data_IF_888824895589
#
_entry.id   IF_888824895589
#
_cell.length_a   1.000
_cell.length_b   1.000
_cell.length_c   1.000
_cell.angle_alpha   90.00
_cell.angle_beta   90.00
_cell.angle_gamma   90.00
#
_symmetry.space_group_name_H-M   'P 1'
#
loop_
_entity.id
_entity.type
_entity.pdbx_description
1 polymer ?
#
# COMPACT_ATOMS: atom_id res chain seq x y z
N UNK A 1 0.56 -8.63 -3.35
CA UNK A 1 -0.17 -9.42 -3.90
C UNK A 1 0.79 -9.05 -5.80
N UNK A 2 0.50 -9.97 -6.35
CA UNK A 2 0.57 -9.74 -7.71
C UNK A 2 -0.66 -10.77 -8.71
N UNK A 3 -0.74 -10.01 -9.98
CA UNK A 3 -1.76 -10.58 -11.02
C UNK A 3 -1.11 -11.53 -11.49
N UNK A 4 -1.58 -12.34 -12.08
CA UNK A 4 -1.00 -13.23 -13.40
C UNK A 4 -0.59 -12.62 -14.31
N UNK A 5 0.42 -13.20 -14.51
CA UNK A 5 1.14 -12.39 -15.85
C UNK A 5 0.19 -12.50 -17.20
N UNK A 6 -0.27 -12.93 -17.38
CA UNK A 6 -1.03 -13.60 -18.81
C UNK A 6 -2.17 -12.69 -19.04
N UNK A 7 -2.99 -11.93 -17.34
CA UNK A 7 -3.71 -11.40 -17.78
C UNK A 7 -4.00 -9.43 -16.94
N UNK A 8 -4.69 -8.84 -17.57
CA UNK A 8 -4.72 -7.56 -17.31
C UNK A 8 -5.32 -6.99 -16.12
N UNK A 9 -4.34 -6.30 -15.15
CA UNK A 9 -4.28 -6.17 -13.70
C UNK A 9 -5.62 -4.53 -13.92
N UNK A 10 -5.97 -4.53 -12.50
CA UNK A 10 -6.37 -2.98 -12.00
C UNK A 10 -4.78 -1.80 -12.47
N UNK A 11 -5.40 -0.94 -12.18
CA UNK A 11 -4.61 0.11 -11.90
C UNK A 11 -4.48 0.97 -10.78
N UNK A 12 -3.65 1.43 -10.07
CA UNK A 12 -3.85 2.41 -8.73
C UNK A 12 -3.28 3.93 -9.07
N UNK A 13 -3.70 4.45 -8.00
CA UNK A 13 -3.03 5.96 -8.33
C UNK A 13 -1.81 6.26 -8.26
N UNK A 14 -1.20 5.61 -7.58
CA UNK A 14 0.62 5.09 -6.86
C UNK A 14 1.23 5.18 -8.26
N UNK A 15 0.51 4.74 -9.56
CA UNK A 15 1.21 4.51 -10.83
C UNK A 15 0.59 5.76 -11.92
N UNK A 16 -0.12 6.38 -11.49
CA UNK A 16 -0.49 7.62 -12.02
C UNK A 16 0.84 9.10 -11.23
N UNK A 17 0.69 8.46 -10.32
CA UNK A 17 1.54 9.69 -9.19
C UNK A 17 3.01 9.78 -9.38
N UNK A 18 3.81 8.08 -9.65
CA UNK A 18 5.02 8.32 -10.14
C UNK A 18 5.37 8.74 -11.84
N UNK A 19 4.34 8.83 -12.42
CA UNK A 19 4.50 8.98 -13.57
C UNK A 19 4.89 10.85 -13.65
N UNK A 20 4.30 11.38 -12.53
CA UNK A 20 4.20 13.24 -12.59
C UNK A 20 5.43 12.87 -11.77
N UNK A 21 5.53 12.87 -10.42
CA UNK A 21 6.99 12.88 -9.53
C UNK A 21 7.15 11.79 -8.95
N UNK A 22 8.74 11.55 -9.38
CA UNK A 22 9.72 10.31 -9.39
C UNK A 22 9.64 10.33 -7.26
N UNK A 23 9.09 9.33 -7.01
CA UNK A 23 8.92 9.06 -5.59
C UNK A 23 9.05 7.20 -5.51
N UNK A 24 9.65 7.52 -4.52
CA UNK A 24 10.16 5.44 -4.21
C UNK A 24 8.38 5.59 -3.50
N UNK A 25 7.84 4.37 -3.57
CA UNK A 25 6.35 4.61 -3.10
C UNK A 25 5.78 2.87 -3.03
N UNK A 26 5.01 2.72 -2.46
CA UNK A 26 4.35 1.61 -2.59
C UNK A 26 2.96 1.21 -2.26
N UNK A 27 2.34 0.86 -3.76
CA UNK A 27 0.71 0.51 -2.88
C UNK A 27 0.56 -0.48 -2.15
N UNK A 28 -0.54 -0.57 -0.90
CA UNK A 28 -0.88 -0.91 -0.25
C UNK A 28 -2.68 -1.11 -0.35
N UNK A 29 -3.08 -2.11 0.26
CA UNK A 29 -4.58 -1.68 0.36
C UNK A 29 -4.71 -3.08 1.07
N UNK A 30 -6.40 -3.27 1.31
CA UNK A 30 -6.74 -4.75 2.55
C UNK A 30 -7.49 -5.72 1.21
N UNK A 31 -7.27 -6.90 1.10
CA UNK A 31 -7.69 -7.51 0.23
C UNK A 31 -9.07 -7.73 0.54
N UNK A 32 -9.79 -7.89 -0.42
CA UNK A 32 -11.37 -7.91 -0.33
C UNK A 32 -11.91 -9.06 -1.49
N UNK A 33 -12.99 -9.20 -1.43
CA UNK A 33 -14.12 -9.84 -2.60
C UNK A 33 -14.71 -9.25 -2.96
N UNK A 34 -15.28 -9.90 -4.09
CA UNK A 34 -16.51 -8.99 -5.06
C UNK A 34 -15.98 -7.50 -5.00
N UNK A 35 -14.79 -7.03 -5.45
CA UNK A 35 -14.37 -6.13 -5.47
C UNK A 35 -15.39 -5.46 -6.73
N UNK A 36 -15.93 -3.83 -6.75
CA UNK A 36 -16.89 -3.22 -7.77
C UNK A 36 -18.41 -3.99 -7.45
N UNK A 37 -18.42 -4.62 -6.72
CA UNK A 37 -20.36 -5.46 -6.41
C UNK A 37 -20.61 -4.02 -5.33
N UNK A 38 -22.18 -4.23 -5.59
CA UNK A 38 -22.50 -3.84 -4.45
C UNK A 38 -22.78 -3.77 -2.83
N UNK A 39 -22.42 -4.94 -2.83
CA UNK A 39 -22.22 -5.45 -1.51
C UNK A 39 -20.20 -6.47 -1.79
N UNK A 40 -19.44 -5.47 -1.10
CA UNK A 40 -17.93 -5.84 -1.11
C UNK A 40 -17.69 -7.02 0.27
N UNK A 41 -16.90 -7.78 0.51
CA UNK A 41 -16.77 -8.48 1.45
C UNK A 41 -15.16 -8.66 2.07
N UNK A 42 -14.61 -8.04 2.95
CA UNK A 42 -13.37 -8.05 3.43
C UNK A 42 -13.47 -9.08 4.72
N UNK A 43 -12.22 -9.39 5.46
CA UNK A 43 -11.76 -10.09 6.61
C UNK A 43 -11.89 -9.10 8.02
N UNK A 44 -12.88 -9.60 8.75
CA UNK A 44 -13.32 -8.66 9.78
C UNK A 44 -12.18 -8.38 11.12
N UNK A 45 -11.09 -8.52 10.34
CA UNK A 45 -10.18 -8.21 11.53
C UNK A 45 -9.34 -6.96 10.32
N UNK A 46 -9.22 -7.22 9.05
CA UNK A 46 -8.23 -6.58 8.61
C UNK A 46 -8.72 -4.93 8.13
N UNK A 47 -9.96 -4.40 8.46
CA UNK A 47 -9.22 -2.75 8.92
C UNK A 47 -8.77 -2.68 10.45
N UNK A 48 -8.14 -3.14 11.14
CA UNK A 48 -7.82 -3.37 12.80
C UNK A 48 -6.84 -3.40 12.41
N UNK A 49 -6.02 -4.13 11.63
CA UNK A 49 -4.78 -4.43 11.49
C UNK A 49 -3.95 -3.58 10.69
N UNK A 50 -4.97 -2.77 9.40
CA UNK A 50 -4.12 -1.77 8.85
C UNK A 50 -4.27 -0.45 9.66
N UNK A 51 -5.04 -0.14 10.46
CA UNK A 51 -5.09 0.63 11.37
C UNK A 51 -3.78 0.58 12.68
N UNK A 52 -3.50 -0.08 12.77
CA UNK A 52 -2.23 -0.72 13.55
C UNK A 52 -1.07 -0.68 13.29
N UNK A 53 -0.91 -1.25 11.83
CA UNK A 53 0.10 -0.98 10.80
C UNK A 53 0.38 0.69 10.24
N UNK A 54 -0.65 1.32 10.06
CA UNK A 54 -0.36 2.50 9.83
C UNK A 54 -0.19 3.22 11.24
N UNK A 55 -0.97 2.88 12.01
CA UNK A 55 -0.65 3.93 13.47
C UNK A 55 0.85 3.48 13.50
N UNK A 56 1.38 2.29 13.90
CA UNK A 56 2.86 2.33 13.80
C UNK A 56 3.83 2.99 13.09
N UNK A 57 3.48 2.76 11.63
CA UNK A 57 4.11 3.33 10.41
C UNK A 57 4.59 5.05 10.48
N UNK A 58 3.73 5.65 11.17
CA UNK A 58 3.53 6.73 11.22
C UNK A 58 4.01 6.99 12.81
N UNK A 59 3.91 6.68 13.43
CA UNK A 59 4.86 7.07 15.27
C UNK A 59 6.59 6.73 14.95
N UNK A 60 6.47 6.26 13.97
CA UNK A 60 8.15 6.03 13.31
C UNK A 60 8.52 7.34 13.25
N UNK A 61 9.83 7.29 13.57
CA UNK A 61 11.32 8.62 12.78
C UNK A 61 11.52 8.14 11.75
N UNK A 62 11.90 8.73 10.87
CA UNK A 62 12.62 8.57 9.37
C UNK A 62 14.21 9.57 10.00
N UNK A 63 15.06 8.67 9.55
CA UNK A 63 16.96 8.84 9.74
C UNK A 63 17.12 8.47 8.67
N UNK A 64 17.59 9.77 8.55
CA UNK A 64 19.00 9.25 7.35
C UNK A 64 20.01 9.27 7.74
N UNK A 65 20.73 8.17 7.68
CA UNK A 65 22.02 7.41 8.14
C UNK A 65 23.16 7.85 7.01
N UNK A 66 22.90 8.58 5.93
CA UNK A 66 24.26 9.02 5.26
C UNK A 66 23.78 8.29 3.59
N UNK A 67 24.67 8.46 3.19
CA UNK A 67 24.87 7.63 1.04
C UNK A 67 23.78 7.07 0.87
N UNK A 68 22.41 7.85 1.14
CA UNK A 68 20.99 7.25 0.75
C UNK A 68 20.34 5.80 1.55
N UNK A 69 21.30 5.80 2.82
CA UNK A 69 20.36 4.63 3.80
C UNK A 69 19.45 5.69 4.35
N UNK A 70 17.83 5.40 4.55
CA UNK A 70 17.05 5.37 5.66
C UNK A 70 16.78 4.36 6.26
N UNK A 71 17.00 4.94 7.50
CA UNK A 71 15.84 3.62 8.95
C UNK A 71 14.38 4.38 8.87
N UNK A 72 13.64 3.54 9.61
CA UNK A 72 12.94 3.94 10.53
C UNK A 72 12.86 3.50 11.71
N UNK A 73 12.82 4.45 12.74
CA UNK A 73 12.95 3.93 14.48
C UNK A 73 12.23 4.51 15.54
#
# INVERSE_FOLDING_TARGET
FTNRSDMAGGSTLGNISNAHVSLNSVDIGLAQLAMHSSYETAGAKDTEYLVEAMSHFYSLTFVDEGEGVFTLR
#
